data_IF_173171383202
#
_entry.id   IF_173171383202
#
_cell.length_a   1.000
_cell.length_b   1.000
_cell.length_c   1.000
_cell.angle_alpha   90.00
_cell.angle_beta   90.00
_cell.angle_gamma   90.00
#
_symmetry.space_group_name_H-M   'P 1'
#
loop_
_entity.id
_entity.type
_entity.pdbx_description
1 polymer ?
#
# COMPACT_ATOMS: atom_id res chain seq x y z
N UNK A 1 -9.10 -15.24 8.59
CA UNK A 1 -8.26 -14.29 8.26
C UNK A 1 -8.19 -12.94 9.08
N UNK A 2 -6.83 -12.41 9.44
CA UNK A 2 -6.62 -11.76 10.37
C UNK A 2 -6.56 -10.53 9.36
N UNK A 3 -7.39 -9.32 9.84
CA UNK A 3 -7.30 -8.49 8.85
C UNK A 3 -6.57 -7.48 9.39
N UNK A 4 -5.29 -7.51 7.82
CA UNK A 4 -3.91 -6.42 8.02
C UNK A 4 -4.25 -5.37 8.34
N UNK A 5 -4.90 -4.92 8.88
CA UNK A 5 -4.97 -3.35 9.71
C UNK A 5 -4.61 -2.93 10.83
N UNK A 6 -4.02 -1.55 10.77
CA UNK A 6 -3.71 -1.00 12.31
C UNK A 6 -4.84 -0.85 12.65
N UNK A 7 -4.89 -0.21 14.30
CA UNK A 7 -5.90 0.56 14.82
C UNK A 7 -6.42 2.12 14.24
N UNK A 8 -5.42 2.54 13.81
CA UNK A 8 -5.55 4.00 13.26
C UNK A 8 -6.18 3.93 11.96
N UNK A 9 -5.82 2.89 11.10
CA UNK A 9 -6.89 2.56 9.88
C UNK A 9 -8.18 2.50 10.05
N UNK A 10 -8.38 1.52 11.64
CA UNK A 10 -9.99 1.16 11.78
C UNK A 10 -10.45 2.38 12.36
N UNK A 11 -9.74 3.44 12.91
CA UNK A 11 -10.80 5.17 13.42
C UNK A 11 -10.98 5.77 12.56
N UNK A 12 -9.74 5.55 11.36
CA UNK A 12 -10.24 6.77 10.06
C UNK A 12 -11.21 5.61 9.33
N UNK A 13 -11.63 3.96 8.95
CA UNK A 13 -12.62 3.92 8.12
C UNK A 13 -14.26 3.97 9.27
N UNK A 14 -13.98 4.19 10.31
CA UNK A 14 -14.97 4.32 11.66
C UNK A 14 -15.49 5.83 11.71
N UNK A 15 -14.97 6.78 11.77
CA UNK A 15 -14.75 8.03 12.04
C UNK A 15 -15.37 8.70 10.45
N UNK A 16 -14.90 7.91 9.09
CA UNK A 16 -14.85 8.19 7.85
C UNK A 16 -14.24 9.75 7.61
N UNK A 17 -12.77 9.52 8.06
CA UNK A 17 -11.71 10.82 7.95
C UNK A 17 -10.64 10.24 7.29
N UNK A 18 -10.08 11.41 6.52
CA UNK A 18 -8.85 11.33 6.13
C UNK A 18 -7.88 11.29 7.01
N UNK A 19 -6.64 10.50 6.84
CA UNK A 19 -5.63 10.59 7.43
C UNK A 19 -4.58 11.60 7.16
N UNK A 20 -4.70 12.51 8.04
CA UNK A 20 -3.60 13.72 7.97
C UNK A 20 -1.93 13.01 8.48
N UNK A 21 -2.04 12.05 8.90
CA UNK A 21 -0.65 11.84 9.11
C UNK A 21 0.40 11.67 7.84
N UNK A 22 0.93 12.72 7.34
CA UNK A 22 1.88 12.75 5.65
C UNK A 22 3.11 11.71 6.40
N UNK A 23 3.61 11.50 7.49
CA UNK A 23 4.80 11.33 7.74
C UNK A 23 4.78 9.54 8.01
N UNK A 24 3.23 9.13 8.14
CA UNK A 24 3.20 7.55 7.85
C UNK A 24 3.58 6.83 6.76
N UNK A 25 4.63 5.61 6.86
CA UNK A 25 5.20 5.08 5.74
C UNK A 25 3.99 4.71 5.27
N UNK A 26 2.59 3.98 5.52
CA UNK A 26 1.52 3.51 4.84
C UNK A 26 0.77 4.80 4.04
N UNK A 27 0.80 6.70 4.80
CA UNK A 27 0.35 7.55 4.01
C UNK A 27 0.80 7.44 2.03
N UNK A 28 -0.95 7.51 1.92
CA UNK A 28 -0.68 7.65 -0.23
C UNK A 28 -1.42 9.13 0.16
N UNK A 29 -1.23 9.97 -1.09
CA UNK A 29 -2.07 11.05 -1.70
C UNK A 29 -3.58 10.22 -2.11
N UNK A 30 -4.43 9.64 -1.77
CA UNK A 30 -5.25 9.09 -2.34
C UNK A 30 -6.55 9.09 -1.43
N UNK A 31 -7.82 10.19 -1.11
CA UNK A 31 -8.44 10.85 -0.22
C UNK A 31 -9.49 9.72 -0.44
N UNK A 32 -9.74 9.24 -1.21
CA UNK A 32 -10.92 8.12 -1.67
C UNK A 32 -10.62 6.78 -0.35
N UNK A 33 -10.07 6.61 0.04
CA UNK A 33 -9.05 5.28 0.78
C UNK A 33 -8.75 5.68 1.99
N UNK A 34 -9.10 7.43 2.33
CA UNK A 34 -8.74 7.76 3.86
C UNK A 34 -7.15 7.85 3.54
N UNK A 35 -6.46 8.06 2.47
CA UNK A 35 -4.84 8.34 2.22
C UNK A 35 -4.32 7.46 3.16
N UNK A 36 -4.53 6.21 2.81
CA UNK A 36 -3.84 4.65 3.41
C UNK A 36 -3.97 3.75 2.40
N UNK A 37 -2.64 3.71 2.29
CA UNK A 37 -2.52 1.94 1.44
C UNK A 37 -2.67 0.76 1.99
N UNK A 38 -3.41 0.34 3.88
CA UNK A 38 -3.75 -0.65 3.88
C UNK A 38 -5.04 -0.66 3.71
N UNK A 39 -5.95 0.53 4.11
CA UNK A 39 -7.42 0.31 3.55
C UNK A 39 -7.67 0.23 2.22
N UNK A 40 -6.47 0.55 1.10
CA UNK A 40 -6.81 0.50 -0.32
C UNK A 40 -6.91 -0.91 -0.27
N UNK A 41 -5.50 -1.96 -0.01
CA UNK A 41 -5.98 -3.22 0.20
C UNK A 41 -7.03 -3.92 0.83
N UNK A 42 -7.34 -3.67 2.02
CA UNK A 42 -8.66 -4.50 2.76
C UNK A 42 -9.78 -3.85 1.54
N UNK A 43 -9.91 -2.77 0.93
CA UNK A 43 -11.56 -2.57 0.52
C UNK A 43 -11.33 -3.37 -1.35
N UNK A 44 -10.07 -3.03 -1.37
CA UNK A 44 -10.27 -3.81 -3.25
C UNK A 44 -9.43 -5.04 -3.01
N UNK A 45 -8.47 -5.36 -2.28
CA UNK A 45 -8.06 -6.97 -2.27
C UNK A 45 -6.58 -6.34 -3.42
N UNK A 46 -6.72 -7.31 -4.58
CA UNK A 46 -5.30 -7.54 -5.02
C UNK A 46 -5.80 -6.96 -6.38
N UNK A 47 -5.14 -5.51 -6.32
CA UNK A 47 -5.02 -4.49 -7.51
C UNK A 47 -4.14 -4.46 -8.30
N UNK A 48 -4.55 -4.25 -9.53
CA UNK A 48 -3.49 -4.16 -11.06
C UNK A 48 -2.39 -2.62 -10.56
N UNK A 49 -1.37 -3.04 -11.76
CA UNK A 49 -0.64 -1.90 -11.47
C UNK A 49 -0.60 -0.70 -11.57
N UNK A 50 -1.92 -0.72 -12.75
CA UNK A 50 -2.67 0.37 -12.72
C UNK A 50 -3.06 1.36 -11.97
N UNK A 51 -4.29 0.67 -11.44
CA UNK A 51 -4.81 0.73 -10.01
C UNK A 51 -3.46 1.30 -9.13
N UNK A 52 -2.70 0.34 -8.70
CA UNK A 52 -1.34 1.02 -7.90
C UNK A 52 -1.13 2.53 -8.17
N UNK A 53 -0.76 2.37 -9.65
CA UNK A 53 -0.03 3.76 -10.31
C UNK A 53 -0.76 4.47 -9.85
N UNK A 54 -2.14 4.72 -10.00
CA UNK A 54 -3.26 5.86 -9.76
C UNK A 54 -2.87 6.06 -8.29
N UNK A 55 -2.96 5.59 -7.39
CA UNK A 55 -3.07 6.01 -6.16
C UNK A 55 -1.71 6.57 -5.38
N UNK A 56 -0.52 5.95 -6.05
CA UNK A 56 0.82 6.83 -5.82
C UNK A 56 1.51 7.77 -6.88
N UNK A 57 0.11 8.05 -7.44
CA UNK A 57 0.75 9.74 -9.08
C UNK A 57 2.01 8.86 -9.37
N UNK A 58 2.20 7.42 -10.03
CA UNK A 58 3.41 7.28 -10.30
C UNK A 58 3.14 6.17 -11.48
N UNK A 59 3.62 6.08 -13.01
CA UNK A 59 3.08 5.59 -13.80
C UNK A 59 3.03 3.80 -13.65
N UNK A 60 2.60 3.20 -14.50
CA UNK A 60 2.14 1.68 -14.28
C UNK A 60 3.58 0.58 -14.42
N UNK A 61 4.52 1.59 -15.43
CA UNK A 61 6.03 1.12 -15.66
C UNK A 61 7.01 0.91 -14.57
N UNK A 62 6.59 2.59 -13.70
CA UNK A 62 7.27 2.41 -12.17
C UNK A 62 6.83 2.01 -11.14
N UNK A 63 5.39 1.70 -11.15
CA UNK A 63 5.62 0.38 -10.32
C UNK A 63 5.86 -1.39 -10.49
N UNK A 64 6.09 -1.25 -11.86
CA UNK A 64 6.61 -2.92 -11.99
C UNK A 64 7.92 -3.19 -11.62
N UNK A 65 8.78 -1.59 -12.29
CA UNK A 65 10.73 -1.79 -11.86
C UNK A 65 10.27 -1.86 -10.30
N UNK A 66 9.41 -0.85 -9.36
CA UNK A 66 10.08 -1.09 -8.31
C UNK A 66 9.09 -2.52 -7.46
N UNK A 67 8.39 -2.79 -7.97
CA UNK A 67 8.23 -4.37 -7.90
C UNK A 67 9.17 -5.87 -8.10
N UNK A 68 9.80 -5.48 -9.35
CA UNK A 68 10.21 -6.59 -9.65
C UNK A 68 12.18 -6.37 -8.93
N UNK A 69 12.07 -5.22 -8.16
CA UNK A 69 13.48 -4.98 -7.43
C UNK A 69 13.10 -4.99 -6.43
N UNK A 70 11.94 -5.19 -6.20
CA UNK A 70 11.82 -5.96 -4.52
C UNK A 70 11.80 -7.21 -4.67
N UNK A 71 11.03 -7.71 -5.42
CA UNK A 71 11.63 -9.74 -5.82
C UNK A 71 12.29 -10.20 -6.11
N UNK A 72 13.41 -9.13 -6.63
CA UNK A 72 15.32 -9.51 -6.61
C UNK A 72 15.12 -9.84 -5.43
N UNK A 73 15.09 -8.73 -4.65
CA UNK A 73 16.02 -8.17 -3.23
C UNK A 73 15.42 -9.56 -2.17
N UNK A 74 14.06 -9.79 -2.53
CA UNK A 74 13.80 -10.63 -1.22
C UNK A 74 14.40 -11.99 -1.47
N UNK A 75 14.26 -12.53 -3.14
CA UNK A 75 15.03 -13.53 -3.45
C UNK A 75 16.11 -14.04 -3.57
N UNK A 76 17.50 -12.45 -3.43
CA UNK A 76 18.87 -12.82 -2.70
C UNK A 76 18.72 -12.91 -1.13
N UNK A 77 17.48 -12.71 -0.39
CA UNK A 77 17.70 -12.73 0.40
C UNK A 77 17.82 -14.20 1.40
N UNK A 78 16.51 -15.18 0.18
CA UNK A 78 16.41 -16.38 0.99
C UNK A 78 17.28 -17.24 0.41
N UNK A 79 18.12 -16.79 -0.63
CA UNK A 79 19.38 -17.55 -1.02
C UNK A 79 20.55 -17.18 0.16
N UNK A 80 20.67 -16.53 1.15
CA UNK A 80 21.38 -16.14 1.76
C UNK A 80 21.15 -16.86 3.91
N UNK A 81 20.03 -17.62 3.22
CA UNK A 81 19.92 -17.77 5.15
C UNK A 81 19.74 -19.43 4.86
N UNK A 82 20.14 -19.97 3.67
CA UNK A 82 20.46 -21.60 3.31
C UNK A 82 22.21 -21.46 3.60
#
# INVERSE_FOLDING_TARGET
MKDCLRPCSRLCIESKKECTEKECRMWVDFPAEYNCCLISIYENGSMTLREIGERLHISFARVKQIESDAVKKIRKWEGVRE
#
